data_IF_428040569249
#
_entry.id   IF_428040569249
#
_cell.length_a   1.000
_cell.length_b   1.000
_cell.length_c   1.000
_cell.angle_alpha   90.00
_cell.angle_beta   90.00
_cell.angle_gamma   90.00
#
_symmetry.space_group_name_H-M   'P 1'
#
loop_
_entity.id
_entity.type
_entity.pdbx_description
1 polymer ?
#
# COMPACT_ATOMS: atom_id res chain seq x y z
N UNK A 1 -28.25 78.29 88.23
CA UNK A 1 -27.50 76.81 88.33
C UNK A 1 -27.98 76.47 87.55
N UNK A 2 -29.68 75.45 87.52
CA UNK A 2 -30.49 74.96 87.10
C UNK A 2 -30.16 75.15 85.48
N UNK A 3 -30.43 76.14 84.57
CA UNK A 3 -30.07 76.81 83.28
C UNK A 3 -28.81 75.78 82.44
N UNK A 4 -27.47 75.92 83.75
CA UNK A 4 -26.40 75.42 83.06
C UNK A 4 -26.51 73.62 83.23
N UNK A 5 -27.36 73.23 84.04
CA UNK A 5 -27.56 71.86 84.27
C UNK A 5 -28.25 71.05 83.04
N UNK A 6 -29.16 71.91 82.54
CA UNK A 6 -29.72 71.96 81.75
C UNK A 6 -29.63 71.62 80.18
N UNK A 7 -28.47 72.58 79.73
CA UNK A 7 -27.50 72.47 78.99
C UNK A 7 -26.49 71.68 78.89
N UNK A 8 -26.28 71.13 79.73
CA UNK A 8 -25.28 70.08 80.00
C UNK A 8 -25.77 68.77 80.07
N UNK A 9 -26.75 68.53 80.24
CA UNK A 9 -28.12 67.00 80.11
C UNK A 9 -28.13 67.28 78.45
N UNK A 10 -28.63 68.17 78.21
CA UNK A 10 -29.18 68.18 76.74
C UNK A 10 -27.81 67.91 75.68
N UNK A 11 -26.78 68.06 75.80
CA UNK A 11 -25.50 67.71 75.19
C UNK A 11 -25.23 66.77 75.80
N UNK A 12 -25.32 65.92 76.68
CA UNK A 12 -25.03 64.41 76.81
C UNK A 12 -25.82 63.64 75.80
N UNK A 13 -27.23 63.99 75.97
CA UNK A 13 -28.30 63.12 75.46
C UNK A 13 -28.21 63.52 73.82
N UNK A 14 -28.08 64.44 73.67
CA UNK A 14 -27.10 64.61 71.82
C UNK A 14 -26.23 63.42 71.64
N UNK A 15 -25.09 63.82 72.34
CA UNK A 15 -23.92 63.00 71.87
C UNK A 15 -24.64 61.23 72.40
N UNK A 16 -25.22 60.95 73.20
CA UNK A 16 -25.73 59.46 73.49
C UNK A 16 -26.44 59.17 71.78
N UNK A 17 -27.16 60.08 71.47
CA UNK A 17 -27.82 59.73 70.52
C UNK A 17 -27.15 59.69 69.10
N UNK A 18 -26.44 60.42 69.31
CA UNK A 18 -25.19 60.62 67.90
C UNK A 18 -24.82 58.66 68.23
N UNK A 19 -24.04 58.77 68.85
CA UNK A 19 -23.37 57.23 69.00
C UNK A 19 -24.13 56.23 68.69
N UNK A 20 -25.56 56.19 69.16
CA UNK A 20 -27.00 54.84 68.58
C UNK A 20 -27.06 55.47 67.83
N UNK A 21 -26.61 56.67 66.89
CA UNK A 21 -27.06 56.39 65.13
C UNK A 21 -25.99 56.22 64.73
N UNK A 22 -24.55 56.27 64.96
CA UNK A 22 -23.21 55.70 64.47
C UNK A 22 -23.82 53.98 64.65
N UNK A 23 -24.05 53.61 65.92
CA UNK A 23 -24.23 52.37 66.30
C UNK A 23 -25.60 51.23 65.07
N UNK A 24 -26.41 52.16 65.00
CA UNK A 24 -27.50 51.88 64.10
C UNK A 24 -27.18 51.81 62.49
N UNK A 25 -26.45 52.50 61.93
CA UNK A 25 -25.75 52.68 60.93
C UNK A 25 -25.08 51.16 60.51
N UNK A 26 -23.75 51.44 61.25
CA UNK A 26 -22.98 50.55 61.29
C UNK A 26 -23.69 48.97 61.10
N UNK A 27 -25.06 48.69 62.65
CA UNK A 27 -25.72 47.55 61.91
C UNK A 27 -26.61 47.36 60.70
N UNK A 28 -26.98 48.22 60.36
CA UNK A 28 -27.71 48.51 58.95
C UNK A 28 -26.52 48.27 57.86
N UNK A 29 -25.59 48.53 57.61
CA UNK A 29 -24.45 48.24 56.93
C UNK A 29 -24.30 46.65 56.44
N UNK A 30 -24.10 45.97 58.20
CA UNK A 30 -23.51 44.68 58.72
C UNK A 30 -24.86 43.59 58.10
N UNK A 31 -26.31 44.13 58.48
CA UNK A 31 -27.37 43.36 57.65
C UNK A 31 -27.54 43.17 56.13
N UNK A 32 -27.12 44.69 55.40
CA UNK A 32 -27.59 44.42 54.37
C UNK A 32 -26.23 43.75 53.32
N UNK A 33 -24.96 43.70 53.90
CA UNK A 33 -23.99 42.61 53.62
C UNK A 33 -24.75 40.93 53.67
N UNK A 34 -25.38 41.15 55.00
CA UNK A 34 -25.73 39.69 55.29
C UNK A 34 -26.78 38.85 54.25
N UNK A 35 -27.98 40.00 53.97
CA UNK A 35 -29.04 40.12 52.83
C UNK A 35 -27.95 40.01 51.56
N UNK A 36 -27.51 40.39 51.09
CA UNK A 36 -26.70 40.27 49.77
C UNK A 36 -25.96 38.55 49.61
N UNK A 37 -25.84 38.75 51.21
CA UNK A 37 -24.92 36.90 50.76
C UNK A 37 -25.92 35.81 50.76
N UNK A 38 -27.12 36.17 51.60
CA UNK A 38 -27.98 35.15 51.77
C UNK A 38 -28.75 35.04 50.17
N UNK A 39 -29.27 35.92 49.70
CA UNK A 39 -29.56 35.75 48.20
C UNK A 39 -28.58 35.51 47.63
N UNK A 40 -27.10 35.27 47.59
CA UNK A 40 -26.32 34.22 46.49
C UNK A 40 -26.10 32.77 47.35
N UNK A 41 -26.36 32.92 48.30
CA UNK A 41 -26.22 31.12 48.98
C UNK A 41 -27.95 30.45 48.43
N UNK A 42 -29.03 31.38 48.24
CA UNK A 42 -30.36 31.12 47.59
C UNK A 42 -30.00 30.24 46.20
N UNK A 43 -29.07 31.48 45.75
CA UNK A 43 -28.78 30.47 44.30
C UNK A 43 -28.22 28.97 43.87
N UNK A 44 -27.71 28.84 45.55
CA UNK A 44 -26.70 27.66 45.31
C UNK A 44 -27.02 26.52 45.31
N UNK A 45 -28.94 26.03 45.98
CA UNK A 45 -29.59 24.57 45.17
C UNK A 45 -29.14 24.35 43.55
N UNK A 46 -29.75 25.73 42.79
CA UNK A 46 -29.60 26.04 41.16
C UNK A 46 -28.54 25.16 40.87
N UNK A 47 -28.08 25.61 40.92
CA UNK A 47 -25.98 25.62 40.54
C UNK A 47 -26.17 24.32 40.96
N UNK A 48 -26.16 23.42 41.72
CA UNK A 48 -25.84 22.54 42.37
C UNK A 48 -26.88 21.70 41.94
N UNK A 49 -28.27 21.88 41.26
CA UNK A 49 -28.83 20.95 40.19
C UNK A 49 -28.46 21.05 38.60
N UNK A 50 -28.07 22.21 38.66
CA UNK A 50 -27.39 22.12 37.06
C UNK A 50 -25.91 21.48 36.88
N UNK A 51 -25.13 21.51 37.42
CA UNK A 51 -24.07 20.62 38.27
C UNK A 51 -24.32 19.14 37.91
N UNK A 52 -25.74 18.86 38.75
CA UNK A 52 -25.75 17.25 38.91
C UNK A 52 -26.24 17.08 37.11
N UNK A 53 -27.25 17.91 36.90
CA UNK A 53 -27.65 17.22 35.44
C UNK A 53 -26.87 17.44 34.74
N UNK A 54 -25.48 18.07 34.51
CA UNK A 54 -24.21 18.30 32.95
C UNK A 54 -23.55 16.54 33.69
N UNK A 55 -23.34 16.34 34.87
CA UNK A 55 -22.33 14.95 35.13
C UNK A 55 -23.34 14.19 34.86
N UNK A 56 -25.10 14.11 35.29
CA UNK A 56 -25.35 12.69 34.84
C UNK A 56 -25.38 12.67 33.22
N UNK A 57 -25.78 13.84 32.54
CA UNK A 57 -25.38 13.85 30.88
C UNK A 57 -24.22 13.42 30.41
N UNK A 58 -23.19 13.77 30.92
CA UNK A 58 -22.12 13.43 30.75
C UNK A 58 -21.68 11.88 30.95
N UNK A 59 -21.69 11.52 31.90
CA UNK A 59 -21.75 9.76 32.86
C UNK A 59 -22.56 9.17 31.80
N UNK A 60 -23.84 9.44 31.28
CA UNK A 60 -24.83 8.67 30.16
C UNK A 60 -23.95 8.70 28.63
N UNK A 61 -23.00 9.42 28.09
CA UNK A 61 -22.30 9.89 27.24
C UNK A 61 -21.14 9.47 27.41
N UNK A 62 -20.35 8.97 28.48
CA UNK A 62 -19.11 8.37 28.87
C UNK A 62 -19.83 6.70 28.25
N UNK A 63 -20.92 6.37 28.67
CA UNK A 63 -21.39 4.95 28.59
C UNK A 63 -21.39 4.51 27.64
N UNK A 64 -22.37 5.15 26.36
CA UNK A 64 -22.42 5.00 25.31
C UNK A 64 -20.84 4.68 24.05
N UNK A 65 -20.25 5.74 24.57
CA UNK A 65 -18.87 5.69 23.96
C UNK A 65 -18.14 5.01 24.27
N UNK A 66 -17.80 4.18 25.75
CA UNK A 66 -17.62 2.93 25.97
C UNK A 66 -17.41 1.81 25.41
N UNK A 67 -19.54 1.94 25.14
CA UNK A 67 -20.35 0.43 24.83
C UNK A 67 -19.76 0.66 22.77
N UNK A 68 -19.52 2.21 22.31
CA UNK A 68 -19.10 1.76 20.74
C UNK A 68 -17.54 1.69 20.65
N UNK A 69 -16.64 2.06 21.41
CA UNK A 69 -15.46 1.03 21.67
C UNK A 69 -15.39 -0.15 21.89
N UNK A 70 -16.32 -0.70 22.94
CA UNK A 70 -16.19 -2.11 22.76
C UNK A 70 -16.94 -2.98 21.42
N UNK A 71 -17.50 -2.64 21.42
CA UNK A 71 -18.43 -2.92 20.22
C UNK A 71 -16.63 -3.18 18.66
N UNK A 72 -15.95 -1.78 18.69
CA UNK A 72 -15.20 -1.84 17.93
C UNK A 72 -13.82 -2.44 17.96
N UNK A 73 -13.57 -3.05 19.48
CA UNK A 73 -12.67 -3.57 19.67
C UNK A 73 -12.88 -5.33 19.21
N UNK A 74 -14.36 -5.47 18.91
CA UNK A 74 -14.85 -6.94 19.30
C UNK A 74 -14.75 -7.11 17.50
N UNK A 75 -15.26 -6.00 16.40
CA UNK A 75 -15.36 -5.98 15.31
C UNK A 75 -13.64 -6.01 14.59
N UNK A 76 -12.62 -5.46 15.53
CA UNK A 76 -10.99 -5.22 15.53
C UNK A 76 -10.46 -6.63 15.44
N UNK A 77 -11.11 -7.19 16.56
CA UNK A 77 -10.98 -8.63 16.66
C UNK A 77 -10.76 -9.75 15.71
N UNK A 78 -12.39 -9.90 15.39
CA UNK A 78 -12.74 -10.20 14.45
C UNK A 78 -12.18 -10.27 13.20
N UNK A 79 -11.72 -9.07 12.71
CA UNK A 79 -10.66 -8.75 11.64
C UNK A 79 -9.44 -8.95 11.69
N UNK A 80 -8.94 -9.31 12.41
CA UNK A 80 -7.79 -9.51 12.90
C UNK A 80 -7.84 -11.03 12.87
N UNK A 81 -8.76 -11.90 13.44
CA UNK A 81 -8.54 -13.40 13.21
C UNK A 81 -9.15 -13.82 11.98
N UNK A 82 -9.72 -13.18 10.95
CA UNK A 82 -9.52 -13.50 9.58
C UNK A 82 -8.45 -12.92 8.40
N UNK A 83 -7.60 -11.99 9.13
CA UNK A 83 -6.22 -12.32 8.52
C UNK A 83 -5.15 -13.37 8.87
N UNK A 84 -5.23 -13.61 9.84
CA UNK A 84 -4.30 -14.60 10.67
C UNK A 84 -4.84 -15.62 9.97
N UNK A 85 -5.94 -16.09 9.62
CA UNK A 85 -6.38 -17.11 8.58
C UNK A 85 -5.91 -17.34 7.05
N UNK A 86 -6.18 -15.73 6.66
CA UNK A 86 -6.06 -15.87 5.34
C UNK A 86 -3.95 -16.30 5.18
N UNK A 87 -3.34 -15.13 6.20
CA UNK A 87 -1.96 -15.28 6.32
C UNK A 87 -1.49 -17.04 5.87
N UNK A 88 -2.24 -18.06 7.15
CA UNK A 88 -1.94 -19.19 7.17
C UNK A 88 -2.29 -19.76 5.59
N UNK A 89 -3.50 -19.67 4.81
CA UNK A 89 -3.73 -20.40 3.94
C UNK A 89 -3.00 -19.71 2.75
N UNK A 90 -1.90 -18.38 2.82
CA UNK A 90 -1.47 -17.76 1.81
C UNK A 90 0.17 -18.45 1.53
N UNK A 91 0.67 -18.72 2.96
CA UNK A 91 1.65 -19.89 3.53
C UNK A 91 1.31 -21.08 3.08
N UNK A 92 0.28 -21.83 3.04
CA UNK A 92 0.58 -22.79 2.43
C UNK A 92 0.58 -23.08 1.10
N UNK A 93 -0.14 -22.35 0.64
CA UNK A 93 -0.39 -21.88 -1.08
C UNK A 93 1.28 -21.80 -1.21
N UNK A 94 1.99 -21.04 -0.86
CA UNK A 94 3.48 -20.74 -1.05
C UNK A 94 3.60 -21.60 -1.23
N UNK A 95 4.08 -22.59 -0.02
CA UNK A 95 4.54 -23.95 0.19
C UNK A 95 4.45 -25.01 -0.99
N UNK A 96 3.16 -24.92 -1.57
CA UNK A 96 2.73 -25.95 -2.91
C UNK A 96 3.17 -25.31 -4.11
N UNK A 97 3.60 -23.98 -4.04
CA UNK A 97 4.27 -23.45 -5.35
C UNK A 97 5.22 -23.55 -5.57
N UNK A 98 6.56 -23.15 -4.47
CA UNK A 98 7.40 -23.40 -4.29
C UNK A 98 8.08 -25.12 -4.45
N UNK A 99 7.36 -26.04 -4.12
CA UNK A 99 7.44 -27.31 -4.35
C UNK A 99 7.69 -27.36 -5.59
N UNK A 100 6.45 -27.16 -6.57
CA UNK A 100 5.80 -27.21 -8.03
C UNK A 100 7.05 -26.89 -8.83
N UNK A 101 7.63 -25.85 -8.33
CA UNK A 101 8.35 -24.67 -8.99
C UNK A 101 10.27 -25.86 -8.83
N UNK A 102 9.83 -26.66 -7.32
CA UNK A 102 11.45 -27.59 -7.66
C UNK A 102 10.91 -28.71 -8.44
N UNK A 103 9.87 -29.00 -8.56
CA UNK A 103 9.70 -30.34 -9.58
C UNK A 103 9.86 -29.80 -11.21
N UNK A 104 9.41 -28.53 -11.21
CA UNK A 104 9.71 -28.40 -12.84
C UNK A 104 10.98 -28.25 -13.18
N UNK A 105 11.75 -27.27 -12.49
CA UNK A 105 13.17 -27.34 -12.85
C UNK A 105 13.84 -28.61 -12.82
N UNK A 106 13.26 -29.79 -12.14
CA UNK A 106 14.15 -31.15 -12.11
C UNK A 106 13.44 -31.46 -13.66
N UNK A 107 12.62 -31.78 -13.74
CA UNK A 107 12.05 -31.95 -15.61
C UNK A 107 12.50 -31.34 -16.28
N UNK A 108 12.84 -30.14 -16.18
CA UNK A 108 13.60 -29.22 -17.00
C UNK A 108 15.19 -29.99 -17.38
N UNK A 109 15.71 -30.18 -15.98
CA UNK A 109 16.86 -30.63 -16.47
C UNK A 109 17.15 -32.16 -16.97
N UNK A 110 16.26 -32.93 -16.49
CA UNK A 110 15.64 -34.30 -16.87
C UNK A 110 15.41 -34.21 -18.68
N UNK A 111 14.99 -33.30 -18.75
CA UNK A 111 14.34 -32.89 -20.64
C UNK A 111 16.01 -32.53 -21.05
N UNK A 112 16.24 -31.75 -20.83
CA UNK A 112 18.49 -31.50 -21.22
C UNK A 112 19.16 -32.50 -21.46
N UNK A 113 19.15 -33.30 -20.06
CA UNK A 113 20.04 -34.61 -20.40
C UNK A 113 19.36 -35.62 -21.32
N UNK A 114 17.88 -35.69 -21.30
CA UNK A 114 17.51 -36.47 -22.72
C UNK A 114 18.08 -36.20 -23.74
N UNK A 115 17.71 -34.98 -24.14
CA UNK A 115 17.72 -34.08 -25.68
C UNK A 115 19.56 -34.49 -26.03
N UNK A 116 20.13 -34.20 -25.05
CA UNK A 116 21.69 -34.58 -24.89
C UNK A 116 22.16 -36.28 -25.63
N UNK A 117 21.46 -37.01 -25.04
CA UNK A 117 21.61 -38.19 -25.00
C UNK A 117 20.85 -38.69 -26.36
N UNK A 118 19.70 -38.14 -26.34
CA UNK A 118 19.15 -38.39 -28.41
C UNK A 118 19.99 -37.93 -28.75
N UNK A 119 21.00 -36.76 -28.84
CA UNK A 119 21.70 -36.39 -29.90
C UNK A 119 22.94 -37.18 -29.92
N UNK A 120 24.07 -37.54 -28.99
CA UNK A 120 24.85 -38.67 -28.72
C UNK A 120 24.04 -40.26 -29.17
N UNK A 121 22.96 -40.35 -29.18
CA UNK A 121 22.42 -41.88 -29.63
C UNK A 121 22.67 -41.62 -31.92
N UNK A 122 21.83 -40.18 -31.70
CA UNK A 122 21.90 -39.85 -33.34
C UNK A 122 23.25 -40.08 -34.11
N UNK A 123 24.24 -39.54 -33.16
CA UNK A 123 26.14 -39.38 -33.64
C UNK A 123 26.53 -41.03 -33.90
N UNK A 124 25.83 -41.31 -33.03
CA UNK A 124 26.28 -43.22 -32.84
C UNK A 124 26.02 -43.96 -33.77
N UNK A 125 24.61 -43.54 -34.10
CA UNK A 125 23.58 -44.19 -35.15
C UNK A 125 24.24 -43.75 -36.46
N UNK A 126 24.48 -42.43 -36.74
CA UNK A 126 25.30 -42.44 -38.44
C UNK A 126 26.58 -42.52 -38.21
N UNK A 127 27.50 -42.46 -37.11
CA UNK A 127 28.77 -43.56 -37.73
C UNK A 127 28.33 -45.01 -38.03
N UNK A 128 27.54 -45.59 -37.51
CA UNK A 128 27.20 -47.01 -37.61
C UNK A 128 26.48 -46.79 -39.12
N UNK A 129 26.20 -46.39 -39.29
CA UNK A 129 24.96 -46.51 -40.61
C UNK A 129 26.41 -45.97 -41.72
N UNK A 130 27.09 -45.12 -41.01
CA UNK A 130 28.04 -44.90 -43.04
C UNK A 130 29.21 -46.28 -42.62
N UNK A 131 29.28 -46.95 -41.33
CA UNK A 131 30.66 -47.76 -41.76
C UNK A 131 29.94 -49.27 -42.28
N UNK A 132 28.51 -49.30 -42.12
CA UNK A 132 27.49 -50.50 -42.60
C UNK A 132 27.58 -50.21 -44.49
N UNK A 133 27.61 -49.01 -44.78
CA UNK A 133 27.85 -48.68 -46.37
C UNK A 133 29.00 -48.65 -46.86
N UNK A 134 30.03 -48.47 -46.09
CA UNK A 134 31.24 -48.79 -46.24
C UNK A 134 31.61 -50.70 -46.45
N UNK A 135 30.90 -50.98 -45.92
CA UNK A 135 31.15 -52.78 -45.92
C UNK A 135 30.22 -53.37 -46.79
N UNK A 136 29.07 -52.68 -46.92
CA UNK A 136 28.40 -52.90 -47.77
C UNK A 136 28.92 -52.94 -50.03
N UNK A 137 29.50 -51.36 -49.98
CA UNK A 137 30.38 -51.35 -50.65
C UNK A 137 31.84 -52.39 -51.13
N UNK A 138 32.50 -52.53 -50.11
CA UNK A 138 33.32 -53.77 -49.79
C UNK A 138 32.71 -54.61 -50.74
N UNK A 139 31.66 -55.44 -49.71
CA UNK A 139 30.76 -56.92 -50.44
C UNK A 139 30.55 -56.59 -51.35
N UNK A 140 30.38 -55.76 -52.35
CA UNK A 140 29.79 -55.64 -53.58
C UNK A 140 30.55 -55.51 -54.48
N UNK A 141 32.35 -54.89 -53.84
CA UNK A 141 33.63 -54.90 -54.85
C UNK A 141 34.31 -56.59 -54.84
N UNK A 142 34.00 -56.79 -53.75
CA UNK A 142 34.46 -58.76 -53.17
C UNK A 142 33.66 -59.52 -54.55
N UNK A 143 32.13 -59.17 -54.63
CA UNK A 143 31.21 -59.69 -55.20
C UNK A 143 31.17 -60.02 -56.78
N UNK A 144 31.85 -58.54 -57.41
CA UNK A 144 32.24 -57.99 -58.63
C UNK A 144 33.89 -58.91 -58.89
N UNK A 145 34.38 -58.92 -58.25
CA UNK A 145 36.24 -59.69 -57.99
C UNK A 145 35.95 -61.34 -58.30
N UNK A 146 35.11 -61.85 -57.73
CA UNK A 146 34.47 -63.08 -57.73
C UNK A 146 33.79 -63.52 -59.31
N UNK A 147 33.23 -63.08 -59.33
CA UNK A 147 32.61 -63.26 -61.18
C UNK A 147 33.27 -63.03 -62.18
N UNK A 148 34.89 -61.57 -61.98
CA UNK A 148 35.27 -61.47 -62.85
C UNK A 148 36.33 -62.77 -62.62
N UNK A 149 36.72 -63.65 -61.80
CA UNK A 149 37.55 -64.39 -61.64
C UNK A 149 37.14 -65.88 -61.86
N UNK A 150 35.58 -65.85 -61.76
CA UNK A 150 34.60 -67.11 -62.28
C UNK A 150 34.74 -67.06 -63.75
N UNK A 151 34.51 -65.92 -64.65
CA UNK A 151 34.73 -65.84 -66.01
C UNK A 151 35.78 -66.34 -66.49
N UNK A 152 37.14 -65.30 -65.65
CA UNK A 152 38.56 -65.77 -66.22
C UNK A 152 38.88 -67.49 -66.05
N UNK A 153 38.05 -67.98 -65.12
CA UNK A 153 38.40 -69.30 -64.52
C UNK A 153 37.66 -70.63 -65.65
N UNK A 154 36.80 -69.67 -66.43
CA UNK A 154 35.78 -70.76 -67.52
C UNK A 154 36.92 -70.34 -68.43
N UNK A 155 37.23 -69.17 -68.67
CA UNK A 155 38.05 -69.07 -70.26
C UNK A 155 39.31 -69.99 -70.07
N UNK A 156 40.39 -69.84 -68.97
CA UNK A 156 41.25 -71.28 -68.42
C UNK A 156 40.92 -72.27 -68.85
N UNK A 157 39.71 -72.69 -68.50
CA UNK A 157 39.07 -74.09 -68.61
C UNK A 157 38.66 -74.55 -70.03
N UNK A 158 38.50 -73.53 -71.32
CA UNK A 158 38.28 -73.24 -72.48
C UNK A 158 39.76 -73.52 -73.01
N UNK A 159 40.68 -73.04 -72.34
CA UNK A 159 42.12 -72.91 -73.16
C UNK A 159 42.92 -74.59 -73.16
N UNK A 160 42.01 -75.46 -72.09
CA UNK A 160 43.00 -76.41 -71.94
C UNK A 160 42.77 -77.45 -73.19
N UNK A 161 43.52 -78.16 -74.44
CA UNK A 161 43.30 -79.53 -74.84
C UNK A 161 43.10 -81.09 -74.64
N UNK A 162 42.23 -81.21 -74.04
CA UNK A 162 41.91 -82.69 -73.48
C UNK A 162 42.79 -83.75 -74.50
N UNK A 163 44.14 -84.31 -74.08
CA UNK A 163 44.68 -85.39 -74.17
C UNK A 163 44.86 -86.41 -73.36
N UNK A 164 43.83 -87.51 -73.36
CA UNK A 164 44.61 -89.10 -72.37
C UNK A 164 45.24 -89.50 -72.98
N UNK A 165 46.63 -90.18 -72.33
CA UNK A 165 46.78 -91.60 -71.90
C UNK A 165 47.73 -92.11 -71.48
N UNK A 166 47.00 -92.84 -70.38
CA UNK A 166 47.69 -94.10 -69.29
C UNK A 166 49.57 -93.88 -69.55
N UNK A 167 49.74 -94.36 -68.26
CA UNK A 167 50.99 -95.61 -67.33
C UNK A 167 50.74 -95.13 -65.95
N UNK A 168 50.56 -96.49 -65.51
CA UNK A 168 50.78 -96.64 -64.06
C UNK A 168 52.14 -97.60 -64.08
N UNK A 169 52.66 -98.13 -62.96
CA UNK A 169 52.42 -98.23 -61.84
C UNK A 169 52.67 -97.98 -60.31
N UNK A 170 52.33 -98.13 -59.20
CA UNK A 170 52.44 -98.80 -57.68
C UNK A 170 52.78 -97.96 -57.00
N UNK A 171 51.89 -98.06 -55.20
CA UNK A 171 52.44 -97.97 -54.20
C UNK A 171 52.64 -96.76 -53.97
N UNK A 172 51.68 -96.18 -53.16
CA UNK A 172 51.10 -95.43 -51.75
C UNK A 172 49.99 -94.93 -51.80
N UNK A 173 49.04 -95.54 -50.84
CA UNK A 173 47.79 -93.96 -50.86
C UNK A 173 46.55 -93.97 -51.08
N UNK A 174 46.39 -95.47 -50.66
CA UNK A 174 44.58 -95.70 -50.21
C UNK A 174 44.67 -94.41 -49.01
N UNK A 175 44.32 -93.58 -49.22
CA UNK A 175 43.28 -92.81 -48.19
C UNK A 175 43.07 -91.03 -48.89
N UNK A 176 42.70 -90.76 -50.83
CA UNK A 176 42.15 -89.19 -50.67
C UNK A 176 41.17 -89.23 -51.69
N UNK A 177 40.10 -90.60 -51.84
CA UNK A 177 39.15 -90.49 -52.66
C UNK A 177 37.55 -90.24 -52.22
N UNK A 178 37.50 -90.12 -50.77
CA UNK A 178 36.32 -89.82 -50.01
C UNK A 178 35.97 -88.47 -49.56
N UNK A 179 36.61 -87.70 -50.23
CA UNK A 179 36.47 -86.04 -49.77
C UNK A 179 36.24 -84.74 -51.08
N UNK A 180 35.70 -85.34 -51.65
CA UNK A 180 35.18 -84.69 -52.94
C UNK A 180 33.99 -84.36 -53.60
N UNK A 181 33.15 -85.39 -52.87
CA UNK A 181 31.55 -85.43 -53.25
C UNK A 181 30.71 -85.15 -51.71
N UNK A 182 31.67 -85.12 -50.98
CA UNK A 182 30.90 -84.64 -49.43
C UNK A 182 31.24 -83.43 -49.01
N UNK A 183 31.77 -82.60 -49.72
CA UNK A 183 31.89 -80.93 -49.39
C UNK A 183 30.97 -80.15 -50.22
N UNK A 184 30.34 -80.20 -51.05
CA UNK A 184 29.44 -79.45 -51.68
C UNK A 184 28.00 -79.57 -51.03
N UNK A 185 27.61 -80.57 -50.10
CA UNK A 185 26.29 -80.80 -50.08
C UNK A 185 26.00 -80.13 -48.17
N UNK A 186 27.07 -80.43 -47.72
CA UNK A 186 27.05 -79.31 -46.35
C UNK A 186 27.52 -77.94 -46.35
N UNK A 187 28.13 -77.14 -47.38
CA UNK A 187 28.30 -76.07 -48.05
C UNK A 187 26.62 -75.20 -48.25
N UNK A 188 25.83 -76.07 -49.19
CA UNK A 188 24.58 -75.89 -49.97
C UNK A 188 23.21 -76.05 -48.38
N UNK A 189 23.36 -76.59 -48.03
CA UNK A 189 22.67 -77.06 -46.83
C UNK A 189 22.91 -75.42 -45.58
N UNK A 190 24.17 -75.56 -45.51
CA UNK A 190 24.86 -74.35 -44.51
C UNK A 190 24.31 -72.59 -44.57
N UNK A 191 24.47 -72.65 -46.03
CA UNK A 191 23.87 -71.63 -46.62
C UNK A 191 22.49 -71.49 -46.68
N UNK A 192 21.48 -72.70 -47.14
CA UNK A 192 20.26 -72.77 -47.11
C UNK A 192 19.73 -72.07 -45.51
N UNK A 193 20.51 -72.57 -44.11
CA UNK A 193 19.99 -72.39 -42.91
C UNK A 193 20.49 -71.49 -42.70
N UNK A 194 21.55 -70.69 -43.31
CA UNK A 194 21.35 -68.92 -42.84
C UNK A 194 20.76 -68.45 -43.53
N UNK A 195 20.04 -68.51 -44.93
CA UNK A 195 18.91 -67.70 -45.16
C UNK A 195 18.02 -67.95 -44.63
N UNK A 196 17.40 -68.71 -44.63
CA UNK A 196 16.09 -69.42 -43.55
C UNK A 196 16.27 -68.63 -42.21
N UNK A 197 17.23 -68.49 -41.32
CA UNK A 197 17.82 -67.93 -40.09
C UNK A 197 17.01 -65.94 -40.44
N UNK A 198 18.14 -65.73 -41.46
CA UNK A 198 18.13 -64.26 -41.64
C UNK A 198 16.67 -64.01 -42.19
N UNK A 199 15.70 -64.85 -42.97
CA UNK A 199 14.21 -64.51 -42.73
C UNK A 199 13.38 -64.32 -42.11
N UNK A 200 13.56 -65.32 -40.54
CA UNK A 200 12.75 -65.27 -39.82
C UNK A 200 13.54 -64.18 -39.10
N UNK A 201 14.88 -63.59 -38.84
CA UNK A 201 14.75 -62.38 -38.27
C UNK A 201 14.59 -61.05 -39.00
N UNK A 202 14.30 -61.09 -40.21
CA UNK A 202 13.87 -60.28 -40.44
C UNK A 202 11.63 -60.47 -40.38
N UNK A 203 11.35 -61.27 -40.37
CA UNK A 203 10.27 -61.55 -40.35
C UNK A 203 9.35 -61.07 -38.69
N UNK A 204 10.71 -61.04 -37.49
CA UNK A 204 10.92 -60.61 -36.50
C UNK A 204 11.25 -59.34 -35.97
N UNK A 205 11.67 -58.51 -36.83
CA UNK A 205 12.41 -57.32 -36.98
C UNK A 205 10.86 -56.41 -37.46
N UNK A 206 10.67 -57.28 -38.50
CA UNK A 206 9.27 -56.81 -38.78
C UNK A 206 7.88 -56.36 -37.94
N UNK A 207 7.76 -57.69 -37.31
CA UNK A 207 6.40 -57.52 -36.14
C UNK A 207 7.10 -56.28 -34.70
N UNK A 208 8.39 -56.31 -34.51
CA UNK A 208 8.94 -55.46 -33.74
C UNK A 208 8.40 -54.05 -34.14
N UNK A 209 9.11 -53.86 -35.74
CA UNK A 209 8.74 -52.57 -36.26
C UNK A 209 6.75 -51.82 -35.95
N UNK A 210 6.38 -52.76 -36.21
CA UNK A 210 4.91 -52.70 -36.22
C UNK A 210 4.48 -52.84 -34.71
N UNK A 211 4.91 -52.99 -33.88
CA UNK A 211 4.39 -52.49 -32.30
C UNK A 211 5.21 -51.71 -31.80
N UNK A 212 6.34 -51.26 -32.56
CA UNK A 212 6.85 -50.17 -32.13
C UNK A 212 5.79 -48.84 -32.45
N UNK A 213 5.09 -48.89 -34.20
CA UNK A 213 4.64 -48.21 -34.74
C UNK A 213 3.52 -47.68 -33.89
N UNK A 214 2.77 -48.71 -33.21
CA UNK A 214 1.61 -48.99 -32.91
C UNK A 214 1.97 -48.34 -30.98
N UNK A 215 3.02 -48.45 -30.28
CA UNK A 215 2.73 -47.72 -29.22
C UNK A 215 3.10 -46.24 -29.23
N UNK A 216 4.33 -45.64 -30.46
CA UNK A 216 3.97 -44.62 -30.88
C UNK A 216 2.92 -44.09 -31.04
N UNK A 217 2.00 -44.48 -32.00
CA UNK A 217 0.38 -43.76 -31.98
C UNK A 217 -0.27 -43.70 -30.30
N UNK A 218 -0.16 -45.25 -29.41
CA UNK A 218 -0.34 -44.77 -28.46
C UNK A 218 -0.17 -43.63 -27.54
N UNK A 219 1.23 -43.77 -27.89
CA UNK A 219 1.78 -42.76 -27.04
C UNK A 219 1.27 -41.34 -27.26
N UNK A 220 1.67 -40.80 -28.93
CA UNK A 220 0.83 -39.69 -29.27
C UNK A 220 -0.06 -39.16 -28.75
N UNK A 221 -1.01 -40.13 -28.88
CA UNK A 221 -2.47 -40.00 -28.16
C UNK A 221 -2.83 -39.39 -27.51
N UNK A 222 -2.16 -40.66 -26.72
CA UNK A 222 -2.31 -40.42 -24.81
C UNK A 222 -1.40 -39.06 -24.33
N UNK A 223 -0.34 -38.04 -24.91
CA UNK A 223 0.47 -36.62 -25.43
C UNK A 223 -1.01 -35.89 -25.71
N UNK A 224 -1.27 -36.26 -26.43
CA UNK A 224 -2.75 -35.27 -27.36
C UNK A 224 -4.09 -35.38 -26.20
N UNK A 225 -3.92 -36.00 -25.61
CA UNK A 225 -4.74 -35.86 -24.26
C UNK A 225 -4.49 -35.29 -22.98
N UNK A 226 -3.58 -35.14 -22.49
CA UNK A 226 -3.01 -34.73 -21.66
C UNK A 226 -2.60 -33.73 -21.97
N UNK A 227 -2.21 -33.05 -23.11
CA UNK A 227 -2.30 -31.42 -23.41
C UNK A 227 -3.59 -30.76 -23.29
N UNK A 228 -5.25 -31.46 -24.02
CA UNK A 228 -6.03 -31.00 -23.48
C UNK A 228 -6.63 -30.85 -22.66
N UNK A 229 -6.16 -32.26 -21.85
CA UNK A 229 -6.91 -31.83 -19.93
C UNK A 229 -6.03 -30.57 -19.23
N UNK A 230 -4.35 -30.72 -19.84
CA UNK A 230 -3.89 -29.58 -19.24
C UNK A 230 -4.45 -28.25 -20.01
N UNK A 231 -4.55 -27.96 -20.67
CA UNK A 231 -5.61 -26.91 -21.65
C UNK A 231 -6.56 -26.51 -21.11
N UNK A 232 -7.22 -27.39 -20.60
CA UNK A 232 -8.97 -27.06 -19.95
C UNK A 232 -8.25 -26.71 -18.14
N UNK A 233 -7.58 -27.50 -17.58
CA UNK A 233 -7.29 -27.00 -16.30
C UNK A 233 -6.70 -25.13 -16.53
N UNK A 234 -5.80 -24.72 -17.57
CA UNK A 234 -5.26 -24.05 -17.56
C UNK A 234 -6.58 -22.45 -17.88
N UNK A 235 -7.19 -22.91 -18.85
CA UNK A 235 -8.68 -22.05 -19.09
C UNK A 235 -9.48 -21.86 -17.78
N UNK A 236 -10.18 -23.17 -16.61
CA UNK A 236 -10.42 -23.02 -15.50
C UNK A 236 -9.85 -22.48 -14.61
N UNK A 237 -8.67 -22.65 -14.26
CA UNK A 237 -7.89 -21.55 -13.29
C UNK A 237 -8.26 -19.87 -13.34
N UNK A 238 -7.69 -19.52 -15.21
CA UNK A 238 -8.06 -18.22 -15.78
C UNK A 238 -9.50 -17.60 -16.00
N UNK A 239 -10.21 -18.34 -15.31
CA UNK A 239 -11.88 -17.67 -15.33
C UNK A 239 -12.08 -17.45 -13.19
N UNK A 240 -11.08 -18.47 -13.13
CA UNK A 240 -11.51 -18.03 -11.31
C UNK A 240 -10.26 -16.88 -11.35
N UNK A 241 -9.39 -17.05 -11.32
CA UNK A 241 -8.60 -15.39 -11.32
C UNK A 241 -9.00 -14.53 -11.92
N UNK A 242 -9.83 -14.67 -13.32
CA UNK A 242 -10.24 -13.44 -13.65
C UNK A 242 -11.86 -12.89 -12.62
N UNK A 243 -12.67 -14.10 -12.20
CA UNK A 243 -13.87 -13.77 -11.34
C UNK A 243 -13.48 -12.87 -10.07
N UNK A 244 -11.91 -13.29 -9.07
CA UNK A 244 -11.51 -12.74 -8.46
C UNK A 244 -11.05 -11.63 -8.11
N UNK A 245 -10.16 -11.33 -9.38
CA UNK A 245 -9.70 -10.01 -9.93
C UNK A 245 -10.91 -9.07 -9.83
N UNK A 246 -11.98 -9.36 -10.80
CA UNK A 246 -13.05 -8.68 -10.85
C UNK A 246 -14.07 -8.13 -9.48
N UNK A 247 -14.17 -9.14 -8.31
CA UNK A 247 -14.38 -8.83 -7.11
C UNK A 247 -13.38 -7.90 -6.38
N UNK A 248 -12.43 -8.01 -6.65
CA UNK A 248 -11.24 -7.16 -5.88
C UNK A 248 -11.21 -5.69 -6.26
N UNK A 249 -11.58 -5.49 -7.89
CA UNK A 249 -11.98 -4.01 -8.34
C UNK A 249 -13.39 -3.75 -8.10
N UNK A 250 -14.22 -4.46 -7.76
CA UNK A 250 -15.75 -4.09 -7.48
C UNK A 250 -15.60 -3.29 -5.55
N UNK A 251 -14.79 -4.21 -5.10
CA UNK A 251 -14.60 -4.11 -3.18
C UNK A 251 -13.80 -2.61 -3.60
N UNK A 252 -12.18 -2.24 -4.41
CA UNK A 252 -11.65 -1.77 -3.71
C UNK A 252 -12.25 0.15 -4.88
N UNK A 253 -13.10 -0.26 -5.85
CA UNK A 253 -14.09 1.04 -6.13
C UNK A 253 -14.99 1.27 -4.76
N UNK A 254 -15.88 0.34 -4.27
CA UNK A 254 -16.34 1.17 -3.28
C UNK A 254 -15.98 1.60 -1.94
N UNK A 255 -14.91 1.16 -1.40
CA UNK A 255 -13.80 1.58 -0.60
C UNK A 255 -13.53 3.25 -0.93
N UNK A 256 -12.93 3.23 -1.98
CA UNK A 256 -12.81 4.18 -3.12
C UNK A 256 -13.89 5.63 -2.45
N UNK A 257 -14.85 4.92 -3.43
CA UNK A 257 -16.11 6.18 -2.76
C UNK A 257 -16.46 6.32 -1.99
N UNK A 258 -16.06 5.23 -0.84
CA UNK A 258 -16.54 5.56 0.76
C UNK A 258 -15.23 6.65 1.51
N UNK A 259 -14.36 6.60 1.10
CA UNK A 259 -13.08 7.61 1.21
C UNK A 259 -13.11 8.99 0.79
N UNK A 260 -13.60 8.83 -0.49
CA UNK A 260 -14.02 10.49 -0.76
C UNK A 260 -15.00 11.15 -0.35
N UNK A 261 -15.93 10.22 0.17
CA UNK A 261 -17.46 10.61 0.39
C UNK A 261 -17.19 11.21 1.96
N UNK A 262 -16.29 10.70 2.25
CA UNK A 262 -15.91 10.99 3.84
C UNK A 262 -14.99 12.02 3.84
N UNK A 263 -13.73 12.28 2.49
CA UNK A 263 -13.29 13.29 3.05
C UNK A 263 -14.33 14.78 2.65
N UNK A 264 -14.66 14.28 1.58
CA UNK A 264 -16.00 15.79 1.54
C UNK A 264 -16.54 16.11 2.53
N UNK A 265 -17.50 15.34 3.29
CA UNK A 265 -17.62 15.44 4.66
C UNK A 265 -16.65 16.35 5.18
N UNK A 266 -15.72 15.78 5.61
CA UNK A 266 -14.41 16.43 6.44
C UNK A 266 -13.92 17.70 5.83
N UNK A 267 -14.16 18.16 4.80
CA UNK A 267 -13.64 19.19 3.61
C UNK A 267 -14.90 20.41 3.98
N UNK A 268 -15.94 20.10 4.23
CA UNK A 268 -17.11 20.44 4.70
C UNK A 268 -17.24 21.11 6.08
N UNK A 269 -17.06 20.39 6.75
CA UNK A 269 -16.89 20.77 8.48
C UNK A 269 -15.68 21.75 8.60
N UNK A 270 -14.30 21.34 7.82
CA UNK A 270 -13.63 22.39 8.23
C UNK A 270 -13.94 23.90 7.39
N UNK A 271 -15.09 23.58 6.08
CA UNK A 271 -15.36 24.86 5.70
C UNK A 271 -15.92 25.67 6.51
N UNK A 272 -16.92 25.05 7.22
CA UNK A 272 -17.75 25.54 8.19
C UNK A 272 -17.10 26.21 9.70
N UNK A 273 -16.25 25.55 9.97
CA UNK A 273 -15.70 26.46 10.78
C UNK A 273 -14.69 26.98 11.13
N UNK A 274 -13.90 27.08 9.67
CA UNK A 274 -13.24 28.08 8.78
C UNK A 274 -13.98 29.51 9.20
N UNK A 275 -15.35 29.51 8.81
CA UNK A 275 -16.17 30.78 9.13
C UNK A 275 -16.57 31.08 10.24
N UNK A 276 -16.94 30.21 10.98
CA UNK A 276 -17.00 30.39 12.43
C UNK A 276 -15.93 31.19 12.88
N UNK A 277 -14.65 30.97 12.78
CA UNK A 277 -13.38 31.52 13.48
C UNK A 277 -13.38 32.59 12.66
N UNK A 278 -13.34 33.09 11.26
CA UNK A 278 -13.40 33.95 10.63
C UNK A 278 -14.85 35.48 11.43
N UNK A 279 -15.68 34.82 11.78
CA UNK A 279 -16.53 35.40 12.29
C UNK A 279 -16.40 35.71 13.64
N UNK A 280 -15.70 35.19 14.61
CA UNK A 280 -15.26 35.12 15.96
C UNK A 280 -14.16 35.98 15.88
N UNK A 281 -13.21 35.93 14.90
CA UNK A 281 -12.01 36.82 14.59
C UNK A 281 -12.60 38.43 14.29
N UNK A 282 -13.53 38.52 13.91
CA UNK A 282 -13.94 39.90 13.14
C UNK A 282 -14.38 40.73 14.42
N UNK A 283 -15.56 40.13 14.97
CA UNK A 283 -15.99 40.52 16.76
C UNK A 283 -14.88 41.02 17.16
N UNK A 284 -14.10 40.21 17.68
CA UNK A 284 -12.99 40.55 18.73
C UNK A 284 -12.06 41.57 18.06
N UNK A 285 -11.67 42.21 16.51
CA UNK A 285 -11.17 42.86 16.22
C UNK A 285 -12.28 44.39 16.57
N UNK A 286 -13.73 44.29 16.40
CA UNK A 286 -14.65 45.15 16.38
C UNK A 286 -14.60 45.60 17.90
N UNK A 287 -14.65 44.20 19.08
CA UNK A 287 -14.37 44.51 20.77
C UNK A 287 -13.00 45.71 20.95
N UNK A 288 -12.38 45.28 20.24
CA UNK A 288 -10.91 45.61 20.71
C UNK A 288 -10.61 46.92 19.90
N UNK A 289 -11.19 47.73 19.28
CA UNK A 289 -11.48 48.90 18.30
C UNK A 289 -12.54 49.62 19.16
N UNK A 290 -13.65 49.05 19.78
CA UNK A 290 -14.40 49.97 20.37
C UNK A 290 -13.56 50.13 21.94
N UNK A 291 -13.03 48.76 22.62
CA UNK A 291 -12.43 48.98 23.89
C UNK A 291 -11.37 50.50 23.51
N UNK A 292 -10.55 50.75 22.04
CA UNK A 292 -9.48 51.54 22.01
C UNK A 292 -10.45 53.19 22.17
N UNK A 293 -11.01 52.87 21.48
CA UNK A 293 -11.82 54.52 21.58
C UNK A 293 -12.56 54.72 23.00
N UNK A 294 -13.38 53.68 23.91
CA UNK A 294 -13.57 54.21 25.14
C UNK A 294 -12.43 54.43 25.93
N UNK A 295 -11.09 53.78 25.53
CA UNK A 295 -9.93 54.68 26.65
C UNK A 295 -9.59 55.53 26.33
N UNK A 296 -9.53 56.12 24.85
CA UNK A 296 -8.95 57.34 24.28
C UNK A 296 -10.20 58.38 24.73
N UNK A 297 -11.23 58.01 24.94
CA UNK A 297 -12.45 59.29 25.58
C UNK A 297 -12.40 59.18 27.16
N UNK A 298 -12.44 58.30 27.86
CA UNK A 298 -11.68 58.07 28.98
C UNK A 298 -10.72 58.80 29.97
N UNK A 299 -9.62 58.79 28.84
CA UNK A 299 -8.48 59.38 28.77
C UNK A 299 -8.36 61.44 28.87
N UNK A 300 -9.41 61.37 27.63
CA UNK A 300 -9.59 62.84 27.37
C UNK A 300 -10.63 62.94 28.29
N UNK A 301 -11.33 62.77 28.93
CA UNK A 301 -12.55 63.23 30.55
C UNK A 301 -11.44 63.18 31.52
N UNK A 302 -10.69 62.63 31.68
CA UNK A 302 -9.73 62.39 33.11
C UNK A 302 -8.41 63.83 32.48
N UNK A 303 -8.31 63.97 31.22
CA UNK A 303 -7.37 64.86 31.02
C UNK A 303 -8.33 66.69 31.59
N UNK A 304 -9.49 66.25 30.76
CA UNK A 304 -10.23 67.56 31.13
C UNK A 304 -10.66 67.77 32.74
N UNK A 305 -10.86 66.59 33.73
CA UNK A 305 -11.51 66.64 35.16
C UNK A 305 -9.99 67.77 35.67
N UNK A 306 -8.85 67.00 35.46
CA UNK A 306 -7.49 67.26 35.74
C UNK A 306 -7.60 68.60 35.50
N UNK A 307 -7.99 69.10 34.53
CA UNK A 307 -7.37 71.09 33.82
C UNK A 307 -8.76 71.91 35.11
N UNK A 308 -9.82 71.33 34.77
CA UNK A 308 -10.64 71.71 36.07
C UNK A 308 -10.48 71.89 37.33
N UNK A 309 -9.56 70.25 38.01
CA UNK A 309 -8.95 70.56 39.55
C UNK A 309 -7.73 71.81 39.66
N UNK A 310 -7.09 71.37 38.41
CA UNK A 310 -6.21 72.71 38.50
C UNK A 310 -6.69 74.25 38.52
N UNK A 311 -7.65 73.96 37.95
CA UNK A 311 -8.23 75.56 37.85
C UNK A 311 -8.97 75.83 39.02
N UNK A 312 -9.33 74.91 39.96
CA UNK A 312 -10.21 75.22 40.98
C UNK A 312 -8.80 75.24 42.12
N UNK A 313 -8.18 74.66 42.30
CA UNK A 313 -6.96 74.55 43.48
C UNK A 313 -5.76 76.27 43.06
N UNK A 314 -6.05 76.51 42.03
CA UNK A 314 -5.29 78.07 41.52
C UNK A 314 -6.00 79.21 42.20
N UNK A 315 -7.11 78.65 42.87
CA UNK A 315 -8.06 79.93 43.62
C UNK A 315 -7.55 81.33 43.45
N UNK A 316 -7.76 81.62 42.00
CA UNK A 316 -7.69 82.73 41.66
C UNK A 316 -9.29 83.89 41.73
N UNK A 317 -9.07 84.54 43.23
CA UNK A 317 -10.41 84.85 43.88
C UNK A 317 -9.89 86.32 42.70
N UNK A 318 -11.36 86.45 41.68
CA UNK A 318 -11.43 88.05 41.36
C UNK A 318 -11.31 88.78 41.66
N UNK A 319 -10.09 90.00 41.78
CA UNK A 319 -10.09 91.03 42.54
C UNK A 319 -11.21 91.80 42.52
N UNK A 320 -12.11 91.61 41.42
CA UNK A 320 -13.15 92.81 41.14
C UNK A 320 -14.90 92.31 40.80
N UNK A 321 -14.54 90.95 41.34
CA UNK A 321 -16.04 90.45 42.00
C UNK A 321 -16.49 89.52 43.39
N UNK A 322 -17.10 89.59 43.94
CA UNK A 322 -17.45 89.00 45.63
C UNK A 322 -18.14 87.80 45.13
N UNK A 323 -18.33 87.75 43.62
CA UNK A 323 -19.31 86.71 43.77
C UNK A 323 -18.61 84.94 43.29
N UNK A 324 -17.46 84.89 43.02
CA UNK A 324 -16.15 83.36 43.01
C UNK A 324 -16.63 82.72 41.68
N UNK A 325 -17.22 82.86 41.22
CA UNK A 325 -17.95 82.83 39.82
C UNK A 325 -17.03 83.48 38.57
N UNK A 326 -17.18 84.39 38.81
CA UNK A 326 -15.99 85.40 37.34
C UNK A 326 -14.95 84.57 37.17
N UNK A 327 -14.26 84.04 38.00
CA UNK A 327 -12.76 83.44 37.66
C UNK A 327 -13.00 82.22 36.69
N UNK A 328 -13.80 81.53 37.23
CA UNK A 328 -14.26 80.26 36.61
C UNK A 328 -14.33 80.20 35.24
N UNK A 329 -15.70 81.41 34.72
CA UNK A 329 -16.01 81.88 33.21
C UNK A 329 -14.67 82.29 32.11
N UNK A 330 -13.53 82.72 32.78
CA UNK A 330 -13.07 83.36 31.94
C UNK A 330 -11.99 82.14 31.41
N UNK A 331 -11.65 81.57 32.47
CA UNK A 331 -10.60 80.30 31.71
C UNK A 331 -11.41 79.22 30.75
N UNK A 332 -12.62 78.88 31.53
CA UNK A 332 -13.25 78.36 30.28
C UNK A 332 -13.87 79.08 29.19
N UNK A 333 -13.51 80.30 28.90
CA UNK A 333 -13.70 80.89 27.12
C UNK A 333 -12.62 81.07 26.96
N UNK A 334 -11.58 80.71 27.15
CA UNK A 334 -10.42 81.13 26.51
C UNK A 334 -10.13 79.20 25.94
N UNK A 335 -10.92 78.55 26.26
CA UNK A 335 -10.70 76.94 25.96
C UNK A 335 -11.02 76.60 24.14
N UNK A 336 -10.10 77.34 22.98
CA UNK A 336 -10.41 77.01 22.06
C UNK A 336 -9.92 75.66 21.44
N UNK A 337 -10.90 74.73 21.17
CA UNK A 337 -10.54 73.85 20.52
C UNK A 337 -9.63 73.51 19.09
N UNK A 338 -8.13 73.65 19.68
CA UNK A 338 -7.12 73.37 18.84
C UNK A 338 -6.09 72.28 18.99
N UNK A 339 -6.56 71.45 18.13
CA UNK A 339 -5.91 69.92 17.98
C UNK A 339 -4.25 69.86 17.71
N UNK A 340 -3.80 69.31 18.50
CA UNK A 340 -2.36 68.85 18.06
C UNK A 340 -2.11 68.49 17.04
N UNK A 341 -1.95 69.43 15.72
CA UNK A 341 -1.23 69.42 14.43
C UNK A 341 0.07 69.56 14.53
N UNK A 342 0.65 67.72 14.63
CA UNK A 342 2.17 67.53 14.02
C UNK A 342 3.63 67.02 15.31
N UNK A 343 3.47 66.42 15.38
CA UNK A 343 5.25 65.84 15.64
C UNK A 343 5.33 64.64 14.70
N UNK A 344 6.22 64.67 13.64
CA UNK A 344 6.90 63.78 13.08
C UNK A 344 7.40 62.30 12.98
N UNK A 345 6.96 61.67 11.95
CA UNK A 345 7.57 60.51 11.56
C UNK A 345 8.99 60.59 12.10
N UNK A 346 9.34 58.85 12.31
CA UNK A 346 10.68 58.76 11.65
C UNK A 346 10.61 57.43 11.12
N UNK A 347 10.79 57.64 9.76
CA UNK A 347 11.90 56.78 8.40
C UNK A 347 11.95 55.09 9.57
N UNK A 348 11.26 54.52 9.25
CA UNK A 348 11.86 53.40 8.33
C UNK A 348 13.18 52.32 8.80
N UNK A 349 12.83 51.22 9.24
CA UNK A 349 14.03 50.33 8.24
C UNK A 349 13.09 48.77 8.49
N UNK A 350 13.65 48.26 6.96
CA UNK A 350 13.03 47.20 6.66
C UNK A 350 14.62 46.37 7.04
N UNK A 351 14.17 45.26 7.51
CA UNK A 351 14.95 44.12 7.85
C UNK A 351 14.00 42.97 7.95
N UNK A 352 13.06 42.63 7.38
CA UNK A 352 13.70 41.39 6.33
C UNK A 352 14.24 39.75 6.87
N UNK A 353 13.16 39.36 7.83
CA UNK A 353 13.39 38.07 8.35
C UNK A 353 11.92 37.43 7.54
N UNK A 354 12.14 37.02 6.49
CA UNK A 354 11.14 36.35 5.56
C UNK A 354 12.11 34.90 5.44
N UNK A 355 11.11 33.43 5.78
CA UNK A 355 11.28 32.43 5.55
C UNK A 355 11.73 31.52 6.88
N UNK A 356 10.93 30.65 7.40
CA UNK A 356 10.96 29.31 6.99
C UNK A 356 9.22 28.87 7.60
N UNK A 357 8.51 29.23 6.57
CA UNK A 357 7.22 27.91 6.97
C UNK A 357 6.94 27.86 5.28
N UNK A 358 7.85 26.99 4.78
CA UNK A 358 7.25 26.29 3.21
C UNK A 358 7.64 25.18 2.71
N UNK A 359 7.11 23.98 3.80
CA UNK A 359 6.73 23.10 3.24
C UNK A 359 5.55 23.07 1.97
N UNK A 360 6.25 23.39 0.72
CA UNK A 360 5.39 23.51 -0.65
C UNK A 360 5.25 22.16 -0.89
N UNK A 361 4.53 21.35 -0.47
CA UNK A 361 3.55 20.09 -1.05
C UNK A 361 3.32 21.02 -2.62
N UNK A 362 4.29 20.67 -3.22
CA UNK A 362 4.03 20.75 -4.37
C UNK A 362 3.27 19.93 -5.34
N UNK A 363 1.52 20.25 -5.20
CA UNK A 363 0.52 19.26 -5.88
C UNK A 363 0.43 19.56 -7.06
N UNK A 364 0.81 19.13 -7.95
CA UNK A 364 1.45 19.01 -9.83
C UNK A 364 0.12 18.46 -9.88
N UNK A 365 -0.90 19.03 -10.54
CA UNK A 365 -2.31 18.40 -11.43
C UNK A 365 -1.98 17.68 -12.58
N UNK A 366 -2.52 16.61 -13.09
CA UNK A 366 -1.81 15.72 -14.08
C UNK A 366 -1.55 16.49 -15.91
N UNK A 367 -0.46 16.56 -16.13
CA UNK A 367 -0.49 16.32 -17.67
C UNK A 367 -0.94 15.19 -18.27
N UNK A 368 -2.20 15.10 -18.51
CA UNK A 368 -2.65 14.13 -19.82
C UNK A 368 -2.02 13.47 -20.77
N UNK A 369 -1.23 11.95 -20.85
CA UNK A 369 -0.28 11.66 -21.81
C UNK A 369 -1.00 10.86 -22.31
N UNK A 370 -2.27 11.86 -23.30
CA UNK A 370 -2.83 10.81 -24.14
C UNK A 370 -1.98 10.27 -25.40
N UNK A 371 -1.88 9.50 -26.02
CA UNK A 371 -1.76 8.90 -27.19
C UNK A 371 0.31 8.63 -27.41
N UNK A 372 -0.15 7.45 -27.92
CA UNK A 372 0.31 6.69 -29.13
C UNK A 372 2.39 6.46 -28.57
N UNK A 373 2.32 5.16 -29.27
CA UNK A 373 3.55 4.44 -28.82
C UNK A 373 3.63 2.75 -29.08
N UNK A 374 2.91 2.29 -30.17
CA UNK A 374 2.89 0.80 -30.96
C UNK A 374 2.66 -0.45 -29.87
#
# INVERSE_FOLDING_TARGET
MELMNCYQEIDYLQDQLNIRNVEANIMGEHIHSLELKLTELEKFPERVRVMDNELMRSDSQCWLLMEEVRCKEEELQKASSQIEKLESTVLDSQCEIESLKLDLTNLEQRLFDAESFAQHAAEHKARIDKLLGEHELQLHEAQNNIDQLVLENKQLKELLPIKAHKQSPSTSGDHLDKQLENGGHAEYESDNLILERMAKQNEESELLIEQLKEELREQKLKAKEDAEDLTQEMAELRYQITGMLDEEYKRRSCIEQAAIQHIQELETQVSKEKTKLSGALRRLQESHELAHKQAMEIKKLKDALERFNSAVNLGTVCKSCSCGFCAMLIELSNCSIEGPSGARSPKSNHINGKLQDQALIEWHPDEASDGDGR
#
